data_IF_065899911266
#
_entry.id   IF_065899911266
#
_cell.length_a   1.000
_cell.length_b   1.000
_cell.length_c   1.000
_cell.angle_alpha   90.00
_cell.angle_beta   90.00
_cell.angle_gamma   90.00
#
_symmetry.space_group_name_H-M   'P 1'
#
loop_
_entity.id
_entity.type
_entity.pdbx_description
1 polymer ?
#
# COMPACT_ATOMS: atom_id res chain seq x y z
N UNK A 1 2.33 17.57 -21.69
CA UNK A 1 3.76 17.38 -21.04
C UNK A 1 4.18 15.94 -20.78
N UNK A 2 4.98 15.39 -21.70
CA UNK A 2 5.47 14.26 -21.26
C UNK A 2 7.04 14.73 -20.73
N UNK A 3 6.75 14.37 -19.05
CA UNK A 3 7.71 14.48 -18.57
C UNK A 3 9.08 14.28 -19.01
N UNK A 4 10.61 13.91 -19.23
CA UNK A 4 11.42 13.28 -19.95
C UNK A 4 11.79 12.12 -19.01
N UNK A 5 12.08 11.26 -19.64
CA UNK A 5 12.70 10.51 -19.00
C UNK A 5 13.69 10.24 -17.52
N UNK A 6 12.62 9.56 -16.82
CA UNK A 6 13.46 9.26 -15.26
C UNK A 6 14.00 7.86 -15.62
N UNK A 7 15.80 7.99 -15.79
CA UNK A 7 16.15 7.24 -15.03
C UNK A 7 15.99 6.40 -14.06
N UNK A 8 14.74 5.54 -13.49
CA UNK A 8 14.89 4.98 -12.93
C UNK A 8 15.12 3.53 -12.80
N UNK A 9 16.15 2.90 -12.10
CA UNK A 9 16.86 1.59 -12.38
C UNK A 9 15.30 0.69 -11.44
N UNK A 10 15.78 -0.22 -12.23
CA UNK A 10 14.44 -1.47 -11.26
C UNK A 10 14.97 -1.97 -9.67
N UNK A 11 16.04 -1.53 -9.43
CA UNK A 11 16.61 -1.65 -8.02
C UNK A 11 15.68 -0.71 -7.12
N UNK A 12 15.88 0.27 -7.58
CA UNK A 12 14.98 1.20 -6.71
C UNK A 12 13.73 1.39 -7.34
N UNK A 13 13.21 1.00 -7.92
CA UNK A 13 11.51 0.47 -8.38
C UNK A 13 10.93 -0.71 -7.22
N UNK A 14 12.13 -1.63 -6.62
CA UNK A 14 11.51 -2.47 -5.82
C UNK A 14 11.57 -1.86 -4.72
N UNK A 15 12.48 -1.24 -4.48
CA UNK A 15 12.87 -0.70 -2.77
C UNK A 15 11.42 0.09 -2.67
N UNK A 16 11.11 1.27 -3.87
CA UNK A 16 9.55 1.74 -3.61
C UNK A 16 8.38 0.84 -3.31
N UNK A 17 8.55 -0.23 -3.95
CA UNK A 17 7.51 -1.53 -3.67
C UNK A 17 6.76 -1.71 -2.57
N UNK A 18 8.81 -2.33 -1.84
CA UNK A 18 8.86 -2.96 -0.63
C UNK A 18 8.22 -1.49 0.14
N UNK A 19 8.39 -0.26 0.45
CA UNK A 19 7.68 0.40 0.59
C UNK A 19 6.34 0.91 0.81
N UNK A 20 5.80 0.80 0.00
CA UNK A 20 4.47 0.44 -0.34
C UNK A 20 3.54 -0.74 0.21
N UNK A 21 4.25 -2.16 -0.06
CA UNK A 21 3.82 -3.12 1.00
C UNK A 21 4.04 -3.07 2.39
N UNK A 22 4.97 -2.03 3.07
CA UNK A 22 4.86 -1.71 4.46
C UNK A 22 4.21 -0.61 4.83
N UNK A 23 3.77 0.03 4.03
CA UNK A 23 2.74 1.29 4.14
C UNK A 23 1.25 0.71 4.11
N UNK A 24 0.99 -0.41 3.54
CA UNK A 24 -0.16 -1.49 3.51
C UNK A 24 -0.06 -2.43 4.79
N UNK A 25 0.82 -3.05 4.87
CA UNK A 25 0.43 -3.67 6.10
C UNK A 25 0.31 -2.72 7.68
N UNK A 26 1.56 -1.25 7.74
CA UNK A 26 0.75 -0.50 8.64
C UNK A 26 -0.63 -0.04 8.59
N UNK A 27 -1.18 0.06 7.87
CA UNK A 27 -2.37 0.37 7.65
C UNK A 27 -3.64 -0.24 8.18
N UNK A 28 -3.28 -1.53 7.92
CA UNK A 28 -4.24 -3.00 8.20
C UNK A 28 -4.04 -3.00 9.46
N UNK A 29 -2.65 -2.79 10.02
CA UNK A 29 -2.47 -2.62 12.09
C UNK A 29 -3.14 -2.02 12.14
N UNK A 30 -3.50 -0.73 11.66
CA UNK A 30 -4.17 0.38 12.08
C UNK A 30 -5.57 -0.04 12.09
N UNK A 31 -6.09 -0.12 11.33
CA UNK A 31 -7.37 0.10 11.13
C UNK A 31 -8.09 -1.79 12.03
N UNK A 32 -7.10 -2.45 12.18
CA UNK A 32 -7.28 -3.76 13.19
C UNK A 32 -7.45 -3.09 14.77
N UNK A 33 -6.50 -2.10 14.98
CA UNK A 33 -6.39 -1.69 16.20
C UNK A 33 -7.36 -0.53 16.08
N UNK A 34 -8.37 0.20 15.56
CA UNK A 34 -8.82 1.33 15.51
C UNK A 34 -10.70 0.56 15.73
N UNK A 35 -10.52 -1.14 15.03
CA UNK A 35 -11.34 -1.61 15.18
C UNK A 35 -11.84 -2.65 16.92
N UNK A 36 -10.48 -3.12 17.20
CA UNK A 36 -10.50 -3.47 18.57
C UNK A 36 -10.57 -2.24 19.59
N UNK A 37 -10.31 -1.17 19.34
CA UNK A 37 -10.53 -0.16 20.36
C UNK A 37 -11.21 0.70 20.82
N UNK A 38 -12.50 0.39 19.50
CA UNK A 38 -13.91 1.12 19.71
C UNK A 38 -14.80 -0.22 20.13
N UNK A 39 -14.46 -1.79 20.18
CA UNK A 39 -15.06 -2.42 21.23
C UNK A 39 -15.09 -2.82 22.66
N UNK A 40 -13.90 -2.39 22.69
CA UNK A 40 -13.36 -1.82 24.27
C UNK A 40 -13.67 -0.30 24.62
N UNK A 41 -13.83 0.63 24.32
CA UNK A 41 -14.20 1.55 24.62
C UNK A 41 -15.99 1.69 24.54
N UNK A 42 -16.40 0.83 23.66
CA UNK A 42 -18.10 0.92 23.88
C UNK A 42 -18.56 -0.41 25.19
N UNK A 43 -18.18 -0.76 25.60
CA UNK A 43 -18.03 -1.98 26.55
C UNK A 43 -17.52 -0.83 28.18
N UNK A 44 -16.76 -0.46 28.03
CA UNK A 44 -16.55 0.61 28.71
C UNK A 44 -17.72 2.23 29.10
N UNK A 45 -18.11 2.53 28.08
CA UNK A 45 -18.99 3.35 28.24
C UNK A 45 -20.28 2.78 28.56
N UNK A 46 -20.92 1.73 28.46
CA UNK A 46 -21.89 1.09 28.80
C UNK A 46 -21.66 0.92 30.26
N UNK A 47 -20.42 0.10 30.64
CA UNK A 47 -20.37 0.36 31.99
C UNK A 47 -20.20 1.38 33.23
N UNK A 48 -19.91 2.69 32.57
CA UNK A 48 -19.51 3.54 33.57
C UNK A 48 -20.95 4.25 33.68
N UNK A 49 -21.67 4.64 32.39
CA UNK A 49 -22.70 5.35 32.12
C UNK A 49 -24.31 4.58 32.11
N UNK A 50 -24.16 3.46 32.14
CA UNK A 50 -25.22 2.63 31.86
C UNK A 50 -25.62 2.85 30.52
N UNK A 51 -26.97 2.73 30.35
CA UNK A 51 -27.73 2.08 29.06
C UNK A 51 -28.34 3.31 28.61
N UNK A 52 -28.38 5.24 29.11
CA UNK A 52 -28.32 6.49 28.80
C UNK A 52 -27.45 6.85 27.82
N UNK A 53 -26.11 6.16 28.08
CA UNK A 53 -24.89 6.78 26.96
C UNK A 53 -24.89 5.71 25.74
N UNK A 54 -25.89 4.83 25.18
CA UNK A 54 -25.90 3.74 24.49
C UNK A 54 -25.67 4.76 22.92
N UNK A 55 -26.37 5.92 22.65
CA UNK A 55 -26.18 6.61 21.54
C UNK A 55 -24.95 6.90 21.36
N UNK A 56 -24.25 7.45 22.41
CA UNK A 56 -22.71 7.93 22.22
C UNK A 56 -21.91 6.63 21.86
N UNK A 57 -21.82 5.42 22.54
CA UNK A 57 -21.31 4.63 21.59
C UNK A 57 -21.64 3.81 20.60
N UNK A 58 -22.85 4.25 20.04
CA UNK A 58 -23.31 3.72 18.86
C UNK A 58 -22.62 4.75 17.47
N UNK A 59 -22.73 6.13 18.11
CA UNK A 59 -21.82 6.73 16.93
C UNK A 59 -20.75 6.74 17.03
N UNK A 60 -20.04 6.54 18.49
CA UNK A 60 -18.42 6.27 18.09
C UNK A 60 -18.31 5.28 17.38
N UNK A 61 -19.04 3.76 17.77
CA UNK A 61 -18.77 2.96 16.29
C UNK A 61 -18.48 3.49 14.92
N UNK A 62 -19.77 3.84 14.83
CA UNK A 62 -19.67 4.44 13.04
C UNK A 62 -18.69 5.13 12.37
N UNK A 63 -18.32 5.97 13.58
CA UNK A 63 -16.90 7.01 13.07
C UNK A 63 -15.94 6.13 12.82
N UNK A 64 -15.38 5.32 14.16
CA UNK A 64 -14.24 4.31 14.04
C UNK A 64 -14.40 2.79 13.41
N UNK A 65 -15.34 2.58 12.72
CA UNK A 65 -15.53 1.52 11.36
C UNK A 65 -15.12 2.35 10.33
N UNK A 66 -16.13 3.66 10.05
CA UNK A 66 -15.58 4.47 8.72
C UNK A 66 -13.99 5.19 8.93
N UNK A 67 -13.46 5.31 10.03
CA UNK A 67 -11.92 5.47 9.85
C UNK A 67 -10.93 3.75 9.12
N UNK A 68 -11.43 2.87 10.31
CA UNK A 68 -10.87 1.81 9.46
C UNK A 68 -10.76 1.37 8.44
N UNK A 69 -12.32 1.87 8.19
CA UNK A 69 -12.73 1.51 6.03
C UNK A 69 -11.58 2.24 5.63
N UNK A 70 -11.55 3.57 5.56
CA UNK A 70 -10.78 4.84 4.79
C UNK A 70 -9.01 3.88 4.98
N UNK A 71 -8.80 3.55 6.46
CA UNK A 71 -7.75 2.72 6.04
C UNK A 71 -7.21 1.07 5.84
N UNK A 72 -8.40 0.87 5.49
CA UNK A 72 -8.10 -0.28 4.33
C UNK A 72 -8.31 0.03 2.83
N UNK A 73 -9.09 1.37 2.86
CA UNK A 73 -8.91 1.83 1.32
C UNK A 73 -7.31 2.12 0.81
N UNK A 74 -7.27 3.03 1.50
CA UNK A 74 -5.60 3.70 1.42
C UNK A 74 -4.38 2.25 1.46
N UNK A 75 -5.02 1.00 2.49
CA UNK A 75 -3.93 -0.12 2.29
C UNK A 75 -4.16 -0.68 0.85
N UNK A 76 -5.04 -0.67 0.77
CA UNK A 76 -5.14 -1.21 -0.68
C UNK A 76 -4.44 -0.84 -2.04
N UNK A 77 -4.79 0.95 -1.94
CA UNK A 77 -3.90 1.52 -2.92
C UNK A 77 -2.44 1.62 -3.01
N UNK A 78 -1.44 1.08 -1.86
CA UNK A 78 -0.45 1.00 -1.49
C UNK A 78 0.02 -0.21 -2.06
N UNK A 79 -0.87 -1.34 -1.60
CA UNK A 79 -0.86 -2.70 -2.28
C UNK A 79 -0.69 -3.02 -3.75
N UNK A 80 -1.50 -2.07 -4.24
CA UNK A 80 -1.54 -2.07 -5.63
C UNK A 80 -0.60 -1.35 -6.46
N UNK A 81 0.02 -0.06 -5.88
CA UNK A 81 0.74 0.63 -5.85
C UNK A 81 2.21 -0.27 -6.17
N UNK A 82 2.32 -1.04 -4.80
CA UNK A 82 3.37 -1.60 -5.11
C UNK A 82 3.48 -2.91 -5.81
N UNK A 83 2.60 -3.50 -6.34
CA UNK A 83 2.48 -4.05 -7.50
C UNK A 83 2.85 -3.68 -9.16
N UNK A 84 2.23 -2.59 -9.07
CA UNK A 84 2.38 -2.10 -10.31
C UNK A 84 3.97 -1.62 -10.77
N UNK A 85 5.04 -1.01 -9.35
CA UNK A 85 6.37 -0.63 -9.38
C UNK A 85 7.02 -2.15 -9.60
N UNK A 86 6.93 -3.45 -9.05
CA UNK A 86 7.26 -4.83 -9.11
C UNK A 86 7.34 -5.33 -10.53
N UNK A 87 5.98 -5.20 -11.11
CA UNK A 87 5.54 -5.20 -12.79
C UNK A 87 6.93 -4.31 -13.19
N UNK A 88 6.89 -2.98 -13.32
CA UNK A 88 7.53 -1.69 -14.25
C UNK A 88 8.82 -2.00 -13.24
N UNK A 89 9.40 -2.50 -12.78
CA UNK A 89 10.71 -3.31 -12.91
C UNK A 89 11.52 -4.57 -13.15
N UNK A 90 10.55 -5.32 -13.36
CA UNK A 90 10.81 -6.83 -14.37
C UNK A 90 10.50 -6.20 -15.95
N UNK A 91 9.71 -5.53 -16.59
CA UNK A 91 9.61 -4.62 -17.59
C UNK A 91 10.32 -4.18 -18.04
N UNK A 92 11.57 -3.20 -17.25
CA UNK A 92 12.80 -3.20 -17.14
C UNK A 92 14.02 -3.93 -17.40
N UNK A 93 14.11 -4.56 -16.58
CA UNK A 93 15.09 -6.18 -16.84
C UNK A 93 14.55 -6.54 -18.29
N UNK A 94 13.71 -6.83 -18.63
CA UNK A 94 13.63 -7.63 -19.95
C UNK A 94 13.85 -6.79 -20.76
N UNK A 95 13.74 -5.15 -20.61
CA UNK A 95 13.86 -4.71 -21.61
C UNK A 95 15.46 -3.98 -21.76
N UNK A 96 16.13 -4.30 -20.84
CA UNK A 96 17.71 -4.29 -20.32
C UNK A 96 18.35 -5.48 -21.00
N UNK A 97 17.96 -6.49 -20.80
CA UNK A 97 18.37 -7.98 -21.28
C UNK A 97 18.50 -8.11 -22.67
N UNK A 98 17.05 -7.74 -23.59
CA UNK A 98 16.84 -7.78 -25.05
C UNK A 98 17.61 -6.48 -25.31
N UNK A 99 17.64 -5.04 -25.02
CA UNK A 99 18.86 -4.25 -25.14
C UNK A 99 20.29 -4.78 -25.41
N UNK A 100 20.77 -5.72 -24.46
CA UNK A 100 21.79 -6.32 -23.98
C UNK A 100 22.50 -7.62 -25.08
N UNK A 101 21.47 -8.15 -25.56
CA UNK A 101 21.15 -8.99 -26.60
C UNK A 101 21.20 -8.67 -27.82
N UNK A 102 20.66 -7.59 -27.99
CA UNK A 102 20.27 -7.28 -29.52
C UNK A 102 22.08 -6.44 -29.49
N UNK A 103 22.59 -5.68 -28.67
CA UNK A 103 24.15 -4.89 -28.98
C UNK A 103 24.97 -6.00 -28.92
N UNK A 104 25.04 -7.13 -28.39
CA UNK A 104 25.73 -8.44 -28.44
C UNK A 104 25.96 -8.57 -30.22
N UNK A 105 24.63 -9.35 -30.57
CA UNK A 105 24.68 -9.58 -31.77
C UNK A 105 25.17 -8.77 -32.61
N UNK A 106 25.07 -7.45 -32.67
CA UNK A 106 25.34 -6.42 -33.51
C UNK A 106 26.76 -6.28 -33.63
N UNK A 107 27.12 -6.19 -32.62
CA UNK A 107 29.36 -6.41 -32.01
C UNK A 107 29.66 -7.30 -32.82
N UNK A 108 28.67 -8.64 -32.65
CA UNK A 108 29.11 -10.27 -32.70
C UNK A 108 29.41 -10.37 -34.52
N UNK A 109 28.41 -9.52 -35.37
CA UNK A 109 28.89 -9.43 -36.95
C UNK A 109 29.47 -8.74 -37.96
N UNK A 110 30.52 -7.70 -37.24
CA UNK A 110 31.72 -7.65 -37.60
C UNK A 110 33.17 -8.24 -37.31
N UNK A 111 33.39 -9.35 -37.99
CA UNK A 111 34.70 -9.36 -38.51
C UNK A 111 34.72 -10.38 -39.64
#
# INVERSE_FOLDING_TARGET
>A
MSSERISVDPASLRTAADGNAVAASQLDDYSSACKQWIVDVEQEFLRCHGPIAAPVGTAMRAFFTGVGDQATGAGGEHAAMGQNLTNAAGRYEDADDAGATAVNAAAGGVL
#
